data_IF_335135719372
#
_entry.id   IF_335135719372
#
_cell.length_a   1.000
_cell.length_b   1.000
_cell.length_c   1.000
_cell.angle_alpha   90.00
_cell.angle_beta   90.00
_cell.angle_gamma   90.00
#
_symmetry.space_group_name_H-M   'P 1'
#
loop_
_entity.id
_entity.type
_entity.pdbx_description
1 polymer ?
#
# COMPACT_ATOMS: atom_id res chain seq x y z
N UNK A 1 -5.50 11.94 -17.99
CA UNK A 1 -5.55 12.99 -18.57
C UNK A 1 -3.10 13.07 -17.82
N UNK A 2 -2.36 13.48 -19.31
CA UNK A 2 -1.52 14.07 -19.27
C UNK A 2 -0.73 15.35 -19.68
N UNK A 3 0.40 15.98 -19.02
CA UNK A 3 0.89 17.31 -19.34
C UNK A 3 1.72 16.87 -20.04
N UNK A 4 1.75 17.89 -21.75
CA UNK A 4 2.47 17.73 -22.22
C UNK A 4 4.04 18.46 -21.65
N UNK A 5 4.88 17.60 -21.84
CA UNK A 5 6.37 17.98 -21.47
C UNK A 5 7.17 19.20 -22.15
N UNK A 6 7.31 20.00 -21.28
CA UNK A 6 7.61 21.16 -21.82
C UNK A 6 10.07 21.44 -21.71
N UNK A 7 10.63 22.17 -21.81
CA UNK A 7 12.44 22.47 -22.27
C UNK A 7 12.16 21.65 -20.83
N UNK A 8 11.81 22.11 -19.83
CA UNK A 8 12.53 21.71 -18.42
C UNK A 8 12.31 20.38 -18.06
N UNK A 9 11.36 19.64 -17.96
CA UNK A 9 10.75 18.18 -18.10
C UNK A 9 11.64 17.00 -18.59
N UNK A 10 12.18 17.79 -20.65
CA UNK A 10 13.09 16.86 -21.27
C UNK A 10 14.74 17.37 -20.73
N UNK A 11 14.84 18.09 -20.00
CA UNK A 11 16.20 18.96 -19.24
C UNK A 11 16.60 17.84 -17.93
N UNK A 12 15.40 18.22 -17.18
CA UNK A 12 15.94 16.76 -16.01
C UNK A 12 15.60 15.48 -16.38
N UNK A 13 14.80 15.48 -17.65
CA UNK A 13 14.81 13.35 -17.94
C UNK A 13 16.14 13.42 -18.40
N UNK A 14 16.81 14.06 -19.07
CA UNK A 14 18.09 13.78 -19.71
C UNK A 14 19.47 13.94 -18.95
N UNK A 15 19.06 14.67 -17.63
CA UNK A 15 19.90 14.67 -16.57
C UNK A 15 19.63 13.60 -16.06
N UNK A 16 18.92 12.65 -15.32
CA UNK A 16 18.80 11.84 -14.25
C UNK A 16 19.03 10.79 -15.06
N UNK A 17 19.01 10.62 -16.62
CA UNK A 17 19.69 9.47 -17.17
C UNK A 17 20.77 9.27 -17.36
N UNK A 18 21.48 10.45 -17.32
CA UNK A 18 22.94 10.61 -17.35
C UNK A 18 23.08 10.47 -15.61
N UNK A 19 23.03 10.70 -14.55
CA UNK A 19 23.50 10.79 -13.14
C UNK A 19 22.88 9.72 -12.70
N UNK A 20 21.74 8.55 -13.11
CA UNK A 20 21.25 7.93 -12.73
C UNK A 20 20.99 6.81 -13.37
N UNK A 21 21.55 5.81 -14.61
CA UNK A 21 21.28 5.65 -15.24
C UNK A 21 20.89 4.12 -14.75
N UNK A 22 20.70 3.39 -13.44
CA UNK A 22 20.19 2.47 -12.87
C UNK A 22 19.29 2.96 -12.39
N UNK A 23 18.68 3.90 -12.52
CA UNK A 23 17.23 4.24 -11.97
C UNK A 23 16.11 3.34 -12.21
N UNK A 24 15.28 2.96 -11.16
CA UNK A 24 14.42 1.85 -11.17
C UNK A 24 13.12 2.99 -12.01
N UNK A 25 12.20 2.31 -12.79
CA UNK A 25 10.75 2.81 -13.03
C UNK A 25 10.62 3.35 -14.86
N UNK A 26 9.90 3.68 -14.97
CA UNK A 26 9.81 3.81 -16.67
C UNK A 26 10.27 5.52 -16.57
N UNK A 27 10.44 5.88 -17.82
CA UNK A 27 10.33 7.28 -18.03
C UNK A 27 9.29 7.81 -18.02
N UNK A 28 9.34 9.28 -17.41
CA UNK A 28 8.27 10.65 -17.27
C UNK A 28 7.92 10.94 -18.56
N UNK A 29 6.25 10.71 -18.49
CA UNK A 29 5.52 10.81 -19.60
C UNK A 29 4.85 12.04 -19.61
N UNK A 30 4.49 12.78 -18.69
CA UNK A 30 3.93 13.74 -17.90
C UNK A 30 2.42 13.55 -17.56
N UNK A 31 2.56 12.08 -17.07
CA UNK A 31 1.38 11.72 -16.18
C UNK A 31 1.36 12.35 -15.04
N UNK A 32 2.06 13.31 -14.70
CA UNK A 32 2.26 13.70 -13.20
C UNK A 32 2.55 15.03 -13.27
N UNK A 33 1.75 16.21 -12.86
CA UNK A 33 2.03 17.59 -13.06
C UNK A 33 3.16 17.91 -12.48
N UNK A 34 4.30 19.18 -13.14
CA UNK A 34 5.32 19.94 -12.98
C UNK A 34 5.04 20.98 -12.35
N UNK A 35 3.68 21.50 -12.62
CA UNK A 35 3.58 22.81 -12.25
C UNK A 35 2.20 22.95 -11.40
N UNK A 36 1.97 23.99 -10.29
CA UNK A 36 1.34 24.51 -9.24
C UNK A 36 -0.42 24.28 -10.85
N UNK A 37 -0.59 24.85 -11.42
CA UNK A 37 -1.63 25.18 -12.35
C UNK A 37 -1.93 23.83 -12.95
N UNK A 38 -0.60 22.68 -13.22
CA UNK A 38 -0.88 21.41 -13.39
C UNK A 38 -1.73 20.55 -12.42
N UNK A 39 -1.15 20.66 -11.01
CA UNK A 39 -1.40 20.79 -9.76
C UNK A 39 -3.09 20.54 -9.50
N UNK A 40 -3.35 22.27 -9.52
CA UNK A 40 -5.09 22.37 -9.85
C UNK A 40 -5.80 22.11 -10.83
N UNK A 41 -5.45 22.23 -11.78
CA UNK A 41 -6.11 21.32 -12.88
C UNK A 41 -6.72 19.82 -12.25
N UNK A 42 -5.49 19.18 -11.88
CA UNK A 42 -5.94 17.97 -11.29
C UNK A 42 -7.14 17.57 -10.24
N UNK A 43 -6.76 18.91 -9.23
CA UNK A 43 -7.55 19.06 -7.91
C UNK A 43 -9.36 19.42 -8.67
N UNK A 44 -9.46 20.32 -9.24
CA UNK A 44 -11.00 20.26 -9.74
C UNK A 44 -11.21 19.34 -11.16
N UNK A 45 -10.55 18.44 -11.65
CA UNK A 45 -11.11 17.23 -12.41
C UNK A 45 -11.36 16.24 -11.03
N UNK A 46 -10.59 15.85 -10.18
CA UNK A 46 -10.96 15.20 -9.32
C UNK A 46 -12.06 15.40 -8.55
N UNK A 47 -12.79 16.52 -8.01
CA UNK A 47 -13.69 17.21 -6.93
C UNK A 47 -14.94 17.08 -8.06
N UNK A 48 -15.01 17.64 -9.29
CA UNK A 48 -15.54 17.19 -10.39
C UNK A 48 -16.45 16.47 -10.69
N UNK A 49 -15.43 15.19 -11.05
CA UNK A 49 -15.53 14.17 -12.11
C UNK A 49 -15.59 12.72 -11.03
N UNK A 50 -14.71 12.61 -9.85
CA UNK A 50 -14.10 11.70 -9.22
C UNK A 50 -14.85 11.52 -7.87
N UNK A 51 -14.46 12.36 -7.20
CA UNK A 51 -15.18 12.30 -5.64
C UNK A 51 -15.93 11.87 -5.72
N UNK A 52 -17.62 12.27 -6.29
CA UNK A 52 -18.76 11.48 -6.12
C UNK A 52 -18.61 10.17 -6.34
N UNK A 53 -17.59 9.77 -6.53
CA UNK A 53 -17.78 7.63 -6.70
C UNK A 53 -16.06 7.68 -5.48
N UNK A 54 -15.54 8.25 -4.99
CA UNK A 54 -14.70 8.12 -3.98
C UNK A 54 -15.23 6.97 -3.28
N UNK A 55 -16.23 7.51 -1.68
CA UNK A 55 -16.56 6.35 -1.08
C UNK A 55 -16.79 5.08 -1.12
N UNK A 56 -18.07 5.11 -2.28
CA UNK A 56 -18.13 3.36 -2.49
C UNK A 56 -16.87 2.85 -3.12
N UNK A 57 -15.98 3.08 -3.58
CA UNK A 57 -14.43 2.26 -4.25
C UNK A 57 -13.28 2.59 -3.66
N UNK A 58 -13.35 3.32 -2.04
CA UNK A 58 -12.33 3.57 -1.64
C UNK A 58 -10.94 1.96 -1.08
N UNK A 59 -11.29 1.04 -1.16
CA UNK A 59 -10.88 -0.39 -0.73
C UNK A 59 -11.03 -1.19 -1.75
N UNK A 60 -11.93 -1.07 -2.84
CA UNK A 60 -11.94 -1.99 -4.65
C UNK A 60 -10.69 -1.66 -5.34
N UNK A 61 -10.42 -2.91 -5.56
CA UNK A 61 -8.91 -2.95 -6.73
C UNK A 61 -9.52 -3.68 -7.98
N UNK A 62 -9.17 -2.74 -9.12
CA UNK A 62 -9.80 -3.41 -10.19
C UNK A 62 -8.43 -3.29 -11.01
N UNK A 63 -8.35 -4.83 -11.73
CA UNK A 63 -7.52 -5.13 -13.06
C UNK A 63 -7.44 -3.79 -13.94
N UNK A 64 -8.50 -3.78 -14.28
CA UNK A 64 -8.65 -2.65 -15.53
C UNK A 64 -8.75 -1.10 -15.45
N UNK A 65 -8.60 -0.84 -13.91
CA UNK A 65 -8.86 0.57 -13.98
C UNK A 65 -7.70 1.24 -12.63
N UNK A 66 -6.81 1.31 -12.81
CA UNK A 66 -5.57 1.21 -11.95
C UNK A 66 -5.35 2.48 -11.06
N UNK A 67 -6.64 3.67 -10.82
CA UNK A 67 -6.36 4.75 -10.08
C UNK A 67 -8.27 4.96 -9.75
N UNK A 68 -9.16 3.65 -9.80
CA UNK A 68 -9.97 3.93 -9.48
C UNK A 68 -10.55 5.26 -9.25
N UNK A 69 -11.48 5.74 -8.06
CA UNK A 69 -12.12 7.17 -7.85
C UNK A 69 -11.05 7.57 -6.56
N UNK A 70 -9.50 7.45 -6.77
CA UNK A 70 -9.14 8.18 -6.08
C UNK A 70 -8.10 9.37 -6.57
N UNK A 71 -7.27 10.51 -5.72
CA UNK A 71 -7.24 12.12 -6.84
C UNK A 71 -6.02 11.79 -7.13
N UNK A 72 -5.35 11.29 -6.80
CA UNK A 72 -3.86 11.26 -7.18
C UNK A 72 -3.09 12.50 -6.71
N UNK A 73 -3.75 13.23 -5.55
CA UNK A 73 -3.19 14.33 -4.86
C UNK A 73 -1.82 14.63 -4.49
N UNK A 74 -1.05 13.19 -3.65
CA UNK A 74 -0.76 13.02 -3.04
C UNK A 74 0.98 13.90 -2.93
N UNK A 75 1.62 13.45 -4.32
CA UNK A 75 2.85 14.24 -4.39
C UNK A 75 2.41 15.84 -4.44
N UNK A 76 1.36 16.43 -5.09
CA UNK A 76 1.28 17.34 -5.27
C UNK A 76 1.15 18.28 -3.51
N UNK A 77 0.75 17.27 -2.73
CA UNK A 77 0.80 17.77 -1.19
C UNK A 77 1.86 17.65 -0.25
N UNK A 78 2.34 16.56 -1.23
CA UNK A 78 4.19 16.45 -0.33
C UNK A 78 5.22 17.64 -0.66
N UNK A 79 5.20 18.28 -1.82
CA UNK A 79 5.98 18.89 -2.50
C UNK A 79 5.37 20.31 -2.07
N UNK A 80 4.08 20.39 -1.88
CA UNK A 80 3.82 21.98 -1.83
C UNK A 80 2.57 22.41 -2.85
N UNK A 81 2.80 21.84 -4.20
CA UNK A 81 2.06 22.37 -4.87
C UNK A 81 0.66 22.79 -4.74
N UNK A 82 0.14 21.73 -4.32
CA UNK A 82 -1.14 21.98 -3.31
C UNK A 82 -0.94 22.13 -1.61
N UNK A 83 -1.62 22.84 -0.96
CA UNK A 83 -1.81 23.30 0.16
C UNK A 83 -3.18 22.36 0.34
N UNK A 84 -3.23 21.71 1.99
CA UNK A 84 -4.11 20.86 2.22
C UNK A 84 -5.73 21.23 2.35
N UNK A 85 -5.29 22.73 2.95
CA UNK A 85 -6.40 23.15 2.98
C UNK A 85 -7.51 23.71 1.90
N UNK A 86 -6.75 23.96 0.67
CA UNK A 86 -6.91 24.19 -0.59
C UNK A 86 -8.20 23.13 -1.17
N UNK A 87 -7.51 21.69 -0.86
CA UNK A 87 -7.73 20.82 -1.53
C UNK A 87 -9.19 20.20 -0.76
N UNK A 88 -9.17 20.51 0.61
CA UNK A 88 -10.02 20.06 1.33
C UNK A 88 -11.50 20.87 1.33
N UNK A 89 -11.04 22.94 0.95
CA UNK A 89 -12.14 23.49 1.37
C UNK A 89 -13.05 23.24 -0.34
N UNK A 90 -12.11 22.51 -1.17
CA UNK A 90 -13.00 22.13 -2.25
C UNK A 90 -13.51 21.81 -2.36
N UNK A 91 -13.39 20.11 -1.72
CA UNK A 91 -13.74 18.65 -1.38
C UNK A 91 -15.82 19.23 -0.51
N UNK A 92 -15.19 20.19 0.40
CA UNK A 92 -16.11 20.73 1.18
C UNK A 92 -17.16 21.39 0.61
N UNK A 93 -16.71 22.66 -0.30
CA UNK A 93 -17.56 23.17 -1.00
C UNK A 93 -18.31 22.41 -1.96
N UNK A 94 -17.80 21.48 -2.78
CA UNK A 94 -18.72 20.83 -3.75
C UNK A 94 -19.63 19.92 -3.26
N UNK A 95 -19.57 19.11 -2.06
CA UNK A 95 -20.46 18.87 -0.68
C UNK A 95 -21.76 19.70 -0.68
N UNK A 96 -21.24 21.38 0.28
CA UNK A 96 -22.59 21.76 0.33
C UNK A 96 -23.32 22.36 -0.88
N UNK A 97 -22.77 22.81 -2.15
CA UNK A 97 -23.21 22.43 -3.16
C UNK A 97 -23.94 21.41 -3.97
N UNK A 98 -24.07 20.04 -3.42
CA UNK A 98 -25.44 18.82 -3.47
C UNK A 98 -24.83 17.97 -4.47
N UNK A 99 -23.14 18.22 -5.07
CA UNK A 99 -22.47 17.47 -5.98
C UNK A 99 -21.95 16.23 -5.69
N UNK A 100 -21.68 15.86 -4.82
CA UNK A 100 -20.68 14.77 -3.97
C UNK A 100 -21.95 14.11 -2.70
N UNK A 101 -21.66 13.00 -2.43
CA UNK A 101 -22.43 12.44 -1.24
C UNK A 101 -22.11 12.68 0.32
N UNK A 102 -22.28 12.81 0.62
CA UNK A 102 -21.70 12.88 2.28
C UNK A 102 -20.62 11.41 2.55
N UNK A 103 -20.50 10.32 1.99
CA UNK A 103 -19.89 9.34 2.18
C UNK A 103 -18.52 9.40 1.60
N UNK A 104 -18.71 10.33 0.27
CA UNK A 104 -17.12 10.55 -0.02
C UNK A 104 -16.58 11.67 0.19
N UNK A 105 -17.20 12.56 0.69
CA UNK A 105 -17.09 13.97 0.99
C UNK A 105 -15.87 13.91 2.43
N UNK A 106 -16.47 13.44 3.13
CA UNK A 106 -16.12 13.03 4.40
C UNK A 106 -14.83 12.02 4.66
N UNK A 107 -15.05 11.04 3.57
CA UNK A 107 -13.92 10.28 3.38
C UNK A 107 -12.86 11.26 3.23
N UNK A 108 -12.81 11.46 1.82
CA UNK A 108 -11.95 12.27 1.23
C UNK A 108 -11.27 13.50 2.24
N UNK A 109 -12.01 14.18 3.11
CA UNK A 109 -11.45 15.08 3.70
C UNK A 109 -10.70 14.03 5.02
N UNK A 110 -11.06 13.56 5.49
CA UNK A 110 -10.64 12.53 6.76
C UNK A 110 -9.40 11.42 6.23
N UNK A 111 -8.63 11.43 4.97
CA UNK A 111 -8.03 11.25 4.71
C UNK A 111 -6.65 12.10 4.98
N UNK A 112 -6.96 13.19 4.14
CA UNK A 112 -6.71 14.99 4.67
C UNK A 112 -6.31 15.32 5.94
N UNK A 113 -7.20 15.51 7.05
CA UNK A 113 -7.16 16.33 7.79
C UNK A 113 -6.89 15.57 9.14
N UNK A 114 -7.60 14.32 8.94
CA UNK A 114 -7.52 13.21 10.36
C UNK A 114 -6.03 12.77 9.31
N UNK A 115 -5.56 11.44 8.54
CA UNK A 115 -4.62 10.58 8.33
C UNK A 115 -3.40 11.10 8.40
N UNK A 116 -3.37 12.16 6.86
CA UNK A 116 -2.22 13.23 6.99
C UNK A 116 -1.92 13.43 8.02
N UNK A 117 -1.95 14.65 8.85
CA UNK A 117 -1.96 15.31 9.73
C UNK A 117 -1.89 14.37 10.89
N UNK A 118 -2.27 13.14 11.15
CA UNK A 118 -1.97 12.29 12.36
C UNK A 118 -0.46 12.46 11.97
N UNK A 119 -0.07 11.21 10.75
CA UNK A 119 1.00 10.38 10.19
C UNK A 119 2.32 11.46 10.44
N UNK A 120 2.04 12.66 10.50
CA UNK A 120 2.96 14.22 10.60
C UNK A 120 3.30 14.29 11.87
N UNK A 121 1.90 13.89 12.81
CA UNK A 121 2.58 14.61 14.57
C UNK A 121 3.19 13.23 14.90
N UNK A 122 2.82 12.08 14.19
CA UNK A 122 3.31 10.67 15.18
C UNK A 122 5.07 11.04 14.32
N UNK A 123 5.10 11.21 13.11
CA UNK A 123 6.82 11.00 13.16
C UNK A 123 7.08 12.07 14.01
N UNK A 124 6.90 13.29 13.94
CA UNK A 124 7.74 14.21 14.54
C UNK A 124 7.97 13.49 16.49
N UNK A 125 6.41 13.27 16.75
CA UNK A 125 6.84 12.86 18.57
C UNK A 125 7.33 11.70 18.03
N UNK A 126 7.75 10.78 17.66
CA UNK A 126 8.20 9.55 18.06
C UNK A 126 9.97 8.90 16.99
N UNK A 127 10.28 10.10 16.10
CA UNK A 127 11.50 9.98 15.88
C UNK A 127 12.51 10.68 16.84
N UNK A 128 13.76 9.98 16.56
CA UNK A 128 14.06 9.20 15.32
C UNK A 128 13.90 7.54 15.85
N UNK A 129 13.94 7.29 17.36
CA UNK A 129 13.25 6.09 17.57
C UNK A 129 12.66 4.81 16.57
N UNK A 130 11.57 5.70 16.31
CA UNK A 130 9.80 4.83 15.73
C UNK A 130 10.79 4.28 14.61
N UNK A 131 12.03 4.58 13.85
CA UNK A 131 12.48 3.78 12.78
C UNK A 131 12.58 2.37 13.15
N UNK A 132 13.71 2.48 14.55
CA UNK A 132 13.80 0.94 14.25
C UNK A 132 12.76 -0.30 15.29
N UNK A 133 11.67 0.09 15.40
CA UNK A 133 10.90 -0.64 15.88
C UNK A 133 10.55 -2.12 14.96
N UNK A 134 10.70 -3.12 15.93
CA UNK A 134 10.07 -4.07 15.08
C UNK A 134 9.57 -5.20 16.54
N UNK A 135 8.45 -4.99 17.07
CA UNK A 135 7.79 -5.48 18.06
C UNK A 135 7.42 -7.16 16.89
N UNK A 136 7.57 -7.20 16.09
CA UNK A 136 7.45 -9.22 16.00
C UNK A 136 8.79 -9.45 15.62
N UNK A 137 10.08 -9.28 15.59
CA UNK A 137 10.99 -9.89 15.21
C UNK A 137 11.27 -10.31 14.05
N UNK A 138 10.93 -9.57 13.53
CA UNK A 138 10.73 -9.54 11.62
C UNK A 138 11.78 -9.12 10.97
N UNK A 139 12.70 -10.08 10.56
CA UNK A 139 14.00 -10.11 9.71
C UNK A 139 14.18 -10.57 8.48
N UNK A 140 13.11 -10.84 7.88
CA UNK A 140 13.37 -11.49 6.48
C UNK A 140 13.76 -10.27 5.00
N UNK A 141 14.34 -10.42 4.13
CA UNK A 141 14.67 -9.60 3.37
C UNK A 141 13.54 -9.18 2.22
N UNK A 142 13.13 -8.11 1.67
CA UNK A 142 12.20 -7.76 0.52
C UNK A 142 12.32 -8.85 -0.55
N UNK A 143 10.52 -9.63 -0.78
CA UNK A 143 10.34 -10.02 -1.46
C UNK A 143 11.16 -10.04 -3.02
N UNK A 144 11.61 -11.17 -3.53
CA UNK A 144 12.47 -10.49 -4.93
C UNK A 144 11.33 -9.90 -6.15
N UNK A 145 10.26 -9.65 -6.06
CA UNK A 145 9.16 -9.18 -6.72
C UNK A 145 8.95 -7.97 -6.56
N UNK A 146 9.36 -7.60 -5.81
CA UNK A 146 9.35 -5.86 -4.90
C UNK A 146 10.58 -4.80 -6.08
N UNK A 147 11.78 -6.21 -6.43
CA UNK A 147 12.84 -5.22 -6.61
C UNK A 147 13.01 -6.17 -7.78
N UNK A 148 12.19 -6.25 -9.04
CA UNK A 148 11.98 -6.46 -10.35
C UNK A 148 12.44 -8.43 -10.33
N UNK A 149 12.10 -8.95 -9.59
CA UNK A 149 11.43 -10.49 -9.70
C UNK A 149 9.86 -10.19 -10.12
N UNK A 150 10.04 -11.66 -11.34
CA UNK A 150 8.98 -12.06 -11.61
C UNK A 150 7.98 -13.36 -10.42
N UNK A 151 6.77 -12.78 -10.60
CA UNK A 151 5.74 -13.90 -9.63
C UNK A 151 4.58 -13.79 -9.92
N UNK A 152 4.20 -15.05 -9.92
CA UNK A 152 2.68 -15.53 -10.03
C UNK A 152 1.26 -15.50 -9.23
N UNK A 153 1.67 -14.65 -8.25
CA UNK A 153 0.66 -14.15 -7.65
C UNK A 153 0.03 -12.82 -8.11
N UNK A 154 -0.95 -13.04 -9.03
CA UNK A 154 -1.39 -12.07 -10.13
C UNK A 154 -1.53 -10.57 -9.27
N UNK A 155 -2.44 -10.45 -7.97
CA UNK A 155 -2.11 -9.09 -7.37
C UNK A 155 -0.87 -8.29 -7.37
N UNK A 156 -0.09 -9.01 -6.53
CA UNK A 156 1.39 -8.91 -6.71
C UNK A 156 2.07 -8.47 -7.70
N UNK A 157 2.06 -8.73 -8.99
CA UNK A 157 2.51 -8.86 -10.62
C UNK A 157 1.95 -7.62 -10.66
N UNK A 158 0.64 -7.41 -10.21
CA UNK A 158 -0.50 -6.41 -10.70
C UNK A 158 0.66 -4.59 -9.89
N UNK A 159 0.45 -4.93 -8.78
CA UNK A 159 0.48 -3.57 -7.91
C UNK A 159 2.28 -3.22 -8.18
N UNK A 160 3.03 -4.44 -8.58
CA UNK A 160 4.35 -3.78 -8.55
C UNK A 160 4.95 -3.36 -10.18
N UNK A 161 3.86 -3.71 -11.51
CA UNK A 161 4.30 -3.63 -12.47
C UNK A 161 3.58 -1.65 -12.32
N UNK A 162 2.05 -1.87 -11.69
CA UNK A 162 1.93 0.07 -11.49
C UNK A 162 3.31 0.60 -11.02
N UNK A 163 3.51 0.36 -9.93
CA UNK A 163 4.47 0.85 -9.51
C UNK A 163 5.99 1.38 -10.27
N UNK A 164 6.14 0.05 -11.16
CA UNK A 164 7.46 0.30 -12.11
C UNK A 164 7.07 1.74 -13.37
N UNK A 165 5.40 1.30 -13.56
CA UNK A 165 5.47 1.87 -15.00
C UNK A 165 4.80 3.49 -14.55
N UNK A 166 4.18 3.56 -13.22
CA UNK A 166 3.61 5.28 -12.69
C UNK A 166 4.32 5.46 -11.13
N UNK A 167 5.01 4.95 -10.66
CA UNK A 167 5.69 5.03 -9.35
C UNK A 167 4.46 5.28 -8.49
N UNK A 168 3.60 4.69 -8.89
CA UNK A 168 2.03 5.04 -7.87
C UNK A 168 1.13 3.66 -7.76
N UNK A 169 0.34 3.23 -6.84
CA UNK A 169 -0.58 2.51 -6.22
C UNK A 169 -1.26 3.21 -5.28
N UNK A 170 -3.04 2.56 -5.07
CA UNK A 170 -3.52 3.63 -4.01
C UNK A 170 -3.68 2.48 -3.10
N UNK A 171 -4.32 3.12 -1.78
CA UNK A 171 -3.73 2.86 -0.57
C UNK A 171 -4.28 1.55 -0.16
N UNK A 172 -5.30 0.76 -0.66
CA UNK A 172 -5.72 -0.57 -0.08
C UNK A 172 -4.15 -1.37 -0.81
N UNK A 173 -3.62 -1.28 -2.28
CA UNK A 173 -2.87 -1.89 -2.46
C UNK A 173 -1.21 -1.77 -2.09
N UNK A 174 -1.12 -0.59 -1.55
CA UNK A 174 0.31 -0.65 -0.58
C UNK A 174 -0.50 -1.49 0.75
N UNK A 175 -1.47 -1.30 1.25
CA UNK A 175 -1.63 -1.75 2.80
C UNK A 175 -2.01 -3.10 2.64
N UNK A 176 -3.12 -3.69 1.58
CA UNK A 176 -3.69 -5.12 1.66
C UNK A 176 -2.76 -6.07 0.58
N UNK A 177 -1.82 -5.19 -0.37
CA UNK A 177 -1.22 -6.60 -0.76
C UNK A 177 0.13 -6.56 -0.46
N UNK A 178 0.90 -5.01 -0.29
CA UNK A 178 2.20 -5.00 -0.59
C UNK A 178 3.13 -5.53 1.32
N UNK A 179 1.90 -4.53 1.83
CA UNK A 179 2.40 -4.43 3.51
C UNK A 179 1.74 -5.93 4.04
N UNK A 180 0.36 -6.49 3.80
CA UNK A 180 -0.23 -7.29 4.33
C UNK A 180 1.08 -8.46 3.53
N UNK A 181 1.94 -9.00 3.04
CA UNK A 181 2.17 -10.02 1.96
C UNK A 181 3.60 -9.65 2.94
N UNK A 182 4.46 -8.75 3.35
CA UNK A 182 5.46 -7.96 3.98
C UNK A 182 5.14 -8.44 5.40
N UNK A 183 4.16 -8.40 5.91
CA UNK A 183 3.65 -8.34 7.51
C UNK A 183 3.46 -10.18 7.64
N UNK A 184 3.20 -10.59 6.78
CA UNK A 184 2.66 -12.16 7.15
C UNK A 184 3.60 -13.26 6.79
N UNK A 185 4.72 -12.47 5.86
CA UNK A 185 5.98 -13.29 5.56
C UNK A 185 7.29 -12.66 6.48
N UNK A 186 6.98 -11.67 7.06
CA UNK A 186 7.91 -11.54 8.40
C UNK A 186 9.14 -10.53 7.61
N UNK A 187 9.18 -9.38 6.73
CA UNK A 187 9.67 -8.78 5.65
C UNK A 187 9.93 -7.65 6.82
N UNK A 188 11.77 -7.49 7.42
CA UNK A 188 12.34 -6.09 7.94
C UNK A 188 11.71 -4.76 7.77
N UNK A 189 10.83 -4.02 9.22
CA UNK A 189 10.32 -2.80 9.02
C UNK A 189 11.26 -1.76 7.84
N UNK A 190 12.48 -1.79 8.65
CA UNK A 190 12.79 -0.98 7.79
C UNK A 190 13.42 -1.11 6.26
N UNK A 191 13.76 -2.52 5.77
CA UNK A 191 13.72 -2.53 4.23
C UNK A 191 12.77 -1.78 3.39
N UNK A 192 11.40 -2.32 4.05
CA UNK A 192 10.19 -1.86 3.24
C UNK A 192 9.66 -0.60 3.62
N UNK A 193 10.24 0.41 4.54
CA UNK A 193 10.44 1.89 4.83
C UNK A 193 11.15 2.29 3.46
N UNK A 194 12.57 1.95 3.56
CA UNK A 194 13.97 1.71 2.33
C UNK A 194 13.23 1.91 1.08
N UNK A 195 12.61 0.64 0.56
CA UNK A 195 11.74 0.50 -0.37
C UNK A 195 10.85 1.40 -0.81
N UNK A 196 9.66 1.22 -0.03
CA UNK A 196 8.48 2.25 -0.42
C UNK A 196 8.63 3.83 -0.49
N UNK A 197 9.81 4.28 0.22
CA UNK A 197 10.13 5.74 0.20
C UNK A 197 10.44 5.82 -1.28
N UNK A 198 11.50 4.92 -1.73
CA UNK A 198 12.10 4.76 -2.77
C UNK A 198 11.53 5.17 -4.29
N UNK A 199 10.35 3.86 -4.29
CA UNK A 199 9.55 3.40 -5.41
C UNK A 199 8.37 4.47 -5.46
N UNK A 200 7.84 5.02 -4.92
CA UNK A 200 6.42 6.12 -4.64
C UNK A 200 6.76 7.32 -5.35
N UNK A 201 5.78 8.06 -5.99
CA UNK A 201 6.00 9.33 -6.19
C UNK A 201 5.52 10.55 -5.28
N UNK A 202 4.77 9.88 -4.39
CA UNK A 202 4.44 10.91 -3.43
C UNK A 202 5.37 10.14 -2.09
N UNK A 203 6.50 9.74 -1.97
CA UNK A 203 7.39 9.09 -1.16
C UNK A 203 8.21 9.86 -0.42
N UNK A 204 8.02 10.61 1.09
CA UNK A 204 8.82 10.95 1.85
C UNK A 204 8.88 10.41 3.18
N UNK A 205 9.92 10.84 4.12
CA UNK A 205 10.24 9.93 5.18
C UNK A 205 8.97 9.54 6.27
N UNK A 206 8.62 10.78 6.34
CA UNK A 206 7.83 11.73 7.45
C UNK A 206 6.65 11.17 7.39
N UNK A 207 5.78 10.75 5.86
CA UNK A 207 4.95 10.10 5.25
C UNK A 207 4.93 8.24 5.03
N UNK A 208 5.92 7.81 4.69
CA UNK A 208 6.19 6.33 4.65
C UNK A 208 6.47 5.72 5.60
N UNK A 209 7.20 6.42 6.73
CA UNK A 209 7.54 5.22 7.69
C UNK A 209 6.86 5.06 8.51
N UNK A 210 5.70 6.24 9.49
CA UNK A 210 4.39 5.82 10.03
C UNK A 210 4.15 5.05 9.79
N UNK A 211 3.21 4.91 8.31
CA UNK A 211 2.13 4.28 7.55
C UNK A 211 2.80 2.82 7.03
N UNK A 212 4.54 2.89 7.30
CA UNK A 212 4.84 1.39 7.17
C UNK A 212 5.16 0.79 8.41
N UNK A 213 5.82 1.20 9.77
CA UNK A 213 5.88 0.90 10.94
C UNK A 213 4.75 0.81 11.48
N UNK A 214 3.98 1.47 11.80
CA UNK A 214 2.64 1.28 12.31
C UNK A 214 1.45 0.81 11.63
N UNK A 215 1.24 0.93 10.94
CA UNK A 215 0.02 0.75 9.98
C UNK A 215 -0.16 -0.54 9.00
N UNK A 216 1.22 -0.63 8.71
CA UNK A 216 1.16 -2.03 7.50
C UNK A 216 1.96 -2.61 8.35
N UNK A 217 2.94 -3.00 8.91
CA UNK A 217 3.59 -4.16 9.62
C UNK A 217 2.97 -4.26 11.19
N UNK A 218 2.78 -2.96 11.65
CA UNK A 218 2.51 -3.46 13.55
C UNK A 218 3.84 -3.58 14.29
N UNK A 219 4.89 -2.65 13.30
CA UNK A 219 6.07 -3.24 13.93
C UNK A 219 6.49 -2.01 15.59
N UNK A 220 5.70 -1.13 15.61
CA UNK A 220 4.97 -0.41 16.43
C UNK A 220 4.16 -1.49 17.90
N UNK A 221 3.79 -2.38 17.47
CA UNK A 221 3.45 -3.00 18.65
C UNK A 221 2.03 -2.81 18.86
N UNK A 222 1.79 -1.70 18.21
CA UNK A 222 0.21 -1.18 18.02
C UNK A 222 -0.07 0.17 18.82
N UNK A 223 0.80 0.70 18.68
CA UNK A 223 1.23 2.25 19.13
C UNK A 223 -0.02 2.98 18.00
N UNK A 224 0.45 2.74 16.97
CA UNK A 224 -0.43 3.98 15.96
C UNK A 224 -1.57 2.74 15.43
N UNK A 225 -1.78 1.62 15.59
CA UNK A 225 -3.01 0.34 15.05
C UNK A 225 -3.49 -0.16 16.29
N UNK A 226 -4.42 -0.32 16.28
CA UNK A 226 -5.14 -1.52 17.43
C UNK A 226 -4.95 -3.21 17.00
N UNK A 227 -5.00 -3.53 15.59
CA UNK A 227 -4.93 -4.60 15.09
C UNK A 227 -3.88 -4.88 13.81
N UNK A 228 -3.16 -5.42 13.53
CA UNK A 228 -2.75 -6.12 12.46
C UNK A 228 -3.30 -5.92 11.50
N UNK A 229 -2.97 -5.22 10.21
CA UNK A 229 -3.90 -5.65 9.08
C UNK A 229 -3.13 -7.16 8.30
N UNK A 230 -3.33 -7.92 8.98
CA UNK A 230 -2.71 -9.26 8.13
C UNK A 230 -4.31 -9.85 7.50
N UNK A 231 -4.05 -10.29 6.48
CA UNK A 231 -5.36 -11.36 5.66
C UNK A 231 -5.26 -12.41 4.88
N UNK A 232 -5.95 -13.40 4.73
CA UNK A 232 -5.72 -14.54 3.59
C UNK A 232 -6.47 -13.84 2.13
N UNK A 233 -5.97 -15.22 1.46
CA UNK A 233 -6.52 -14.55 -0.20
C UNK A 233 -7.86 -14.39 -0.35
N UNK A 234 -8.70 -14.51 0.73
CA UNK A 234 -10.26 -14.59 0.90
C UNK A 234 -10.51 -13.15 0.84
N UNK A 235 -9.51 -11.99 1.63
CA UNK A 235 -10.03 -10.72 1.27
C UNK A 235 -9.94 -10.37 0.17
N UNK A 236 -8.71 -10.45 -0.85
CA UNK A 236 -8.31 -10.20 -2.13
C UNK A 236 -8.93 -10.41 -2.79
N UNK A 237 -9.85 -11.74 -2.88
CA UNK A 237 -10.85 -11.95 -3.69
C UNK A 237 -11.97 -11.67 -3.49
N UNK A 238 -12.27 -11.11 -2.73
CA UNK A 238 -13.05 -10.52 -2.19
C UNK A 238 -13.38 -8.72 -2.75
N UNK A 239 -12.04 -7.79 -2.77
CA UNK A 239 -11.69 -6.46 -2.72
C UNK A 239 -11.28 -6.51 -4.23
N UNK A 240 -10.74 -7.82 -4.99
CA UNK A 240 -10.55 -7.19 -6.03
C UNK A 240 -10.75 -8.67 -7.40
N UNK A 241 -10.31 -8.38 -8.66
CA UNK A 241 -11.25 -9.12 -9.42
C UNK A 241 -9.39 -10.47 -9.78
N UNK A 242 -8.35 -9.54 -9.41
CA UNK A 242 -7.19 -10.72 -9.41
C UNK A 242 -6.74 -11.89 -9.03
N UNK A 243 -7.88 -12.43 -8.47
CA UNK A 243 -7.85 -13.80 -8.18
C UNK A 243 -8.57 -14.97 -8.99
N UNK A 244 -9.50 -14.23 -10.01
CA UNK A 244 -10.01 -14.72 -11.18
C UNK A 244 -9.24 -15.95 -12.20
N UNK A 245 -8.01 -15.20 -12.35
CA UNK A 245 -7.12 -16.20 -13.52
C UNK A 245 -5.98 -16.38 -12.98
N UNK A 246 -5.59 -15.73 -11.47
CA UNK A 246 -4.38 -16.30 -10.81
C UNK A 246 -4.36 -17.82 -10.66
N UNK A 247 -2.80 -18.15 -10.75
CA UNK A 247 -2.41 -19.61 -10.32
C UNK A 247 -2.91 -20.38 -9.63
N UNK A 248 -3.15 -19.77 -8.07
CA UNK A 248 -3.35 -19.49 -6.82
C UNK A 248 -4.46 -19.61 -7.13
N UNK A 249 -5.45 -20.46 -5.87
CA UNK A 249 -7.07 -20.72 -5.24
C UNK A 249 -6.68 -19.89 -3.95
N UNK A 250 -7.35 -19.12 -3.95
CA UNK A 250 -7.50 -18.31 -2.50
C UNK A 250 -8.14 -19.00 -1.49
N UNK A 251 -9.09 -20.19 -1.70
CA UNK A 251 -9.44 -21.12 -0.86
C UNK A 251 -8.75 -22.02 0.08
N UNK A 252 -7.44 -22.21 -0.94
CA UNK A 252 -6.20 -23.05 -0.38
C UNK A 252 -5.37 -22.29 0.37
N UNK A 253 -5.20 -23.41 1.14
CA UNK A 253 -4.00 -23.40 2.24
C UNK A 253 -2.59 -24.16 2.38
N UNK A 254 -2.78 -25.09 1.17
CA UNK A 254 -1.83 -26.17 1.20
C UNK A 254 -1.54 -26.69 -0.17
N UNK A 255 -0.44 -26.96 -0.70
CA UNK A 255 -0.42 -27.70 -2.04
C UNK A 255 -0.35 -27.04 -2.80
N UNK A 256 0.19 -27.08 -3.79
CA UNK A 256 1.30 -26.94 -4.92
C UNK A 256 0.20 -25.19 -5.24
N UNK A 257 -0.67 -25.13 -5.75
CA UNK A 257 -2.01 -24.11 -6.26
C UNK A 257 -2.83 -23.50 -4.39
N UNK A 258 -1.73 -23.17 -3.98
CA UNK A 258 -2.32 -22.74 -2.79
C UNK A 258 -2.05 -21.35 -2.56
N UNK A 259 -3.16 -20.34 -2.65
CA UNK A 259 -2.41 -18.78 -2.21
C UNK A 259 -1.66 -18.58 -1.12
N UNK A 260 -0.71 -17.92 -1.63
CA UNK A 260 0.84 -17.66 -0.77
C UNK A 260 0.06 -17.03 0.50
N UNK A 261 -1.20 -15.89 0.51
CA UNK A 261 -1.44 -15.11 1.41
C UNK A 261 -2.06 -15.79 2.20
N UNK A 262 -3.42 -17.13 1.85
CA UNK A 262 -3.78 -17.49 2.75
C UNK A 262 -2.94 -18.69 3.55
N UNK A 263 -1.96 -19.33 3.17
CA UNK A 263 -1.04 -20.02 3.74
C UNK A 263 -0.17 -19.15 4.78
N UNK A 264 0.18 -17.93 4.82
CA UNK A 264 1.23 -16.82 5.17
C UNK A 264 -0.12 -16.60 6.48
N UNK A 265 -1.38 -16.50 6.36
CA UNK A 265 -1.97 -15.61 7.29
C UNK A 265 -2.46 -16.60 8.57
N UNK A 266 -2.40 -17.81 8.13
CA UNK A 266 -2.54 -18.88 9.22
C UNK A 266 -1.31 -18.75 10.25
N UNK A 267 -0.41 -19.05 9.42
CA UNK A 267 1.28 -19.10 9.67
C UNK A 267 1.50 -18.14 10.29
N UNK A 268 1.27 -16.76 10.22
CA UNK A 268 1.49 -15.35 10.87
C UNK A 268 0.61 -15.22 12.20
N UNK A 269 -0.88 -15.73 12.15
CA UNK A 269 -0.97 -15.56 13.96
C UNK A 269 -0.62 -17.13 14.29
N UNK A 270 -0.45 -18.09 14.03
CA UNK A 270 0.49 -19.06 15.00
C UNK A 270 2.03 -18.64 15.72
N UNK A 271 2.29 -18.22 14.67
CA UNK A 271 3.97 -17.82 14.61
C UNK A 271 4.21 -16.68 15.54
N UNK A 272 3.31 -16.02 15.75
CA UNK A 272 2.85 -14.58 16.86
C UNK A 272 1.56 -14.84 17.75
N UNK A 273 1.35 -15.95 18.14
CA UNK A 273 0.31 -16.10 19.17
C UNK A 273 0.52 -15.04 19.91
N UNK A 274 2.00 -16.04 20.48
CA UNK A 274 2.45 -15.03 22.02
C UNK A 274 2.35 -13.40 22.16
N UNK A 275 2.72 -12.86 20.75
CA UNK A 275 2.39 -11.36 21.45
C UNK A 275 1.64 -10.98 20.87
N UNK A 276 0.99 -11.62 20.03
CA UNK A 276 -0.74 -11.11 19.41
C UNK A 276 -1.84 -11.56 20.58
N UNK A 277 -1.82 -12.53 21.33
CA UNK A 277 -2.91 -13.21 22.44
C UNK A 277 -3.21 -11.91 23.81
N UNK A 278 -2.76 -11.44 23.61
CA UNK A 278 -3.73 -10.10 24.59
C UNK A 278 -4.27 -9.19 23.98
N UNK A 279 -4.00 -9.49 22.56
CA UNK A 279 -5.20 -8.29 21.70
C UNK A 279 -6.32 -8.81 21.26
N UNK A 280 -7.54 -8.46 22.29
CA UNK A 280 -8.97 -8.58 22.37
C UNK A 280 -9.57 -8.81 20.73
N UNK A 281 -8.88 -7.57 20.02
CA UNK A 281 -10.02 -7.82 18.30
C UNK A 281 -9.06 -9.13 17.62
N UNK A 282 -8.19 -9.84 18.39
CA UNK A 282 -7.59 -10.89 17.29
C UNK A 282 -7.87 -12.50 17.51
N UNK A 283 -9.03 -12.35 18.78
CA UNK A 283 -9.36 -13.52 19.59
C UNK A 283 -10.12 -14.40 18.78
N UNK A 284 -10.95 -13.88 17.95
CA UNK A 284 -11.87 -14.94 16.83
C UNK A 284 -11.12 -15.76 15.60
N UNK A 285 -9.87 -14.59 14.95
CA UNK A 285 -8.71 -15.18 14.56
C UNK A 285 -7.82 -16.21 15.24
N UNK A 286 -7.30 -15.91 16.41
CA UNK A 286 -6.71 -16.96 17.17
C UNK A 286 -7.46 -17.79 17.38
N UNK A 287 -8.49 -17.88 18.08
CA UNK A 287 -9.44 -19.04 17.90
C UNK A 287 -9.73 -20.15 16.85
N UNK A 288 -9.84 -19.47 15.10
CA UNK A 288 -10.24 -19.95 14.34
C UNK A 288 -8.85 -20.97 13.89
N UNK A 289 -7.77 -20.00 14.29
CA UNK A 289 -6.43 -20.83 14.23
C UNK A 289 -6.05 -22.26 14.76
N UNK A 290 -6.39 -21.92 15.72
CA UNK A 290 -6.42 -22.96 17.30
C UNK A 290 -7.54 -24.24 16.82
N UNK A 291 -8.07 -24.37 15.86
CA UNK A 291 -9.10 -25.33 15.20
C UNK A 291 -9.00 -25.77 14.32
N UNK A 292 -7.58 -25.24 13.47
CA UNK A 292 -7.20 -25.71 11.81
C UNK A 292 -6.62 -27.55 12.11
N UNK A 293 -7.01 -28.16 11.58
CA UNK A 293 -6.63 -29.71 11.68
C UNK A 293 -5.07 -29.99 10.95
N UNK A 294 -5.01 -29.04 10.53
CA UNK A 294 -3.76 -28.93 9.37
C UNK A 294 -2.85 -27.80 9.57
N UNK A 295 -2.86 -27.17 10.77
CA UNK A 295 -2.08 -26.56 11.20
C UNK A 295 -0.04 -26.42 10.43
N UNK A 296 -0.34 -27.51 11.23
CA UNK A 296 1.32 -28.01 11.28
C UNK A 296 2.21 -28.11 9.73
N UNK A 297 0.93 -28.83 8.72
CA UNK A 297 0.68 -28.68 7.08
C UNK A 297 1.27 -27.39 6.69
N UNK A 298 -0.09 -26.41 7.06
CA UNK A 298 -0.05 -25.18 6.51
C UNK A 298 1.67 -23.99 6.96
N UNK A 299 1.93 -24.11 8.21
CA UNK A 299 2.96 -23.78 8.79
C UNK A 299 4.71 -24.67 8.05
N UNK A 300 4.60 -25.60 7.67
CA UNK A 300 5.60 -26.34 7.09
C UNK A 300 5.79 -25.46 5.51
N UNK A 301 4.24 -25.51 4.80
CA UNK A 301 4.08 -24.54 3.49
C UNK A 301 4.34 -23.18 3.58
N UNK A 302 4.38 -22.38 4.94
CA UNK A 302 4.74 -21.20 5.12
C UNK A 302 5.92 -20.95 4.96
N UNK A 303 7.12 -22.18 5.67
CA UNK A 303 8.31 -21.84 5.43
C UNK A 303 8.76 -22.22 3.89
N UNK A 304 8.18 -22.91 3.36
CA UNK A 304 8.41 -23.13 1.53
C UNK A 304 8.12 -21.75 0.78
N UNK A 305 6.69 -21.21 1.28
CA UNK A 305 6.40 -20.02 0.69
C UNK A 305 7.18 -18.73 0.89
N UNK A 306 7.79 -18.51 2.24
CA UNK A 306 9.19 -17.32 2.63
C UNK A 306 10.42 -17.55 1.62
N UNK A 307 10.18 -18.70 1.72
CA UNK A 307 12.35 -18.54 0.74
C UNK A 307 11.89 -18.65 -0.82
N UNK A 308 10.37 -19.25 -1.48
CA UNK A 308 10.23 -18.88 -2.44
C UNK A 308 10.14 -17.44 -2.77
N UNK A 309 9.60 -16.70 -1.53
CA UNK A 309 9.59 -15.25 -2.01
C UNK A 309 10.84 -15.03 -2.02
N UNK A 310 11.74 -14.87 -1.03
CA UNK A 310 13.32 -14.42 -1.61
C UNK A 310 13.59 -14.88 -2.99
N UNK A 311 13.95 -15.86 -3.46
CA UNK A 311 14.55 -16.34 -4.47
C UNK A 311 13.29 -16.15 -6.10
N UNK A 312 12.16 -15.31 -5.96
CA UNK A 312 11.31 -15.01 -6.77
C UNK A 312 10.66 -16.15 -7.23
N UNK A 313 10.44 -17.39 -6.90
CA UNK A 313 10.01 -18.90 -7.70
C UNK A 313 8.43 -18.83 -7.53
N UNK A 314 7.84 -17.67 -6.74
CA UNK A 314 6.36 -17.45 -6.56
C UNK A 314 5.31 -17.03 -7.46
#
# INVERSE_FOLDING_TARGET
MTDPLDATDARVIADIARRAPDAFGSSFDGLWATTRDGALKRLHQFVDEVLPLFGPHEDAVLSSEWKLAHSMLSPYLNIGLLHPREVVDAAHKAFNEGRIPIASAEGFIRQIIGWREYVWGLYWLWMPDYRELNALNADAPLPASFTGGETHMACVSHTVHAIDERAWAHHIERLMVLGNLSLTSGVRPGALVDWMWKSFIDGAEWVMLPNVIGMALYADGGRMSTKPYASGGAYINKMSDHCGDCRYDPKKRIGEHACPFTTLYWDFLARNEPALRSNHRLGNQLGSMRKLKDLDAVRERAVEVRARLIDGSL
#
